data_IF_332709203280
#
_entry.id   IF_332709203280
#
_cell.length_a   1.000
_cell.length_b   1.000
_cell.length_c   1.000
_cell.angle_alpha   90.00
_cell.angle_beta   90.00
_cell.angle_gamma   90.00
#
_symmetry.space_group_name_H-M   'P 1'
#
loop_
_entity.id
_entity.type
_entity.pdbx_description
1 polymer ?
#
# COMPACT_ATOMS: atom_id res chain seq x y z
N UNK A 1 -10.88 9.87 -29.18
CA UNK A 1 -9.65 9.40 -28.69
C UNK A 1 -9.19 9.50 -27.26
N UNK A 2 -9.96 8.31 -26.34
CA UNK A 2 -9.59 8.65 -25.04
C UNK A 2 -8.62 6.93 -25.17
N UNK A 3 -7.12 7.14 -24.91
CA UNK A 3 -6.39 6.01 -24.95
C UNK A 3 -6.33 5.41 -23.28
N UNK A 4 -7.15 4.41 -22.99
CA UNK A 4 -7.61 4.25 -21.49
C UNK A 4 -6.12 3.19 -21.25
N UNK A 5 -4.73 3.97 -20.66
CA UNK A 5 -4.03 3.46 -20.31
C UNK A 5 -4.35 2.28 -19.44
N UNK A 6 -4.62 1.28 -19.42
CA UNK A 6 -4.63 0.37 -18.60
C UNK A 6 -3.58 0.43 -17.66
N UNK A 7 -4.12 0.62 -16.15
CA UNK A 7 -3.43 0.96 -15.21
C UNK A 7 -2.98 -0.75 -14.69
N UNK A 8 -1.40 -1.04 -15.19
CA UNK A 8 -0.88 -1.80 -15.12
C UNK A 8 -1.00 -1.95 -13.62
N UNK A 9 -2.05 -2.98 -13.05
CA UNK A 9 -1.85 -3.71 -11.64
C UNK A 9 -0.50 -4.59 -11.55
N UNK A 10 -0.52 -4.46 -10.10
CA UNK A 10 1.16 -4.92 -9.78
C UNK A 10 0.18 -6.32 -9.10
N UNK A 11 0.82 -8.09 -8.90
CA UNK A 11 -0.18 -8.28 -8.28
C UNK A 11 0.61 -8.29 -7.01
N UNK A 12 -0.50 -8.32 -6.40
CA UNK A 12 -0.14 -8.24 -4.63
C UNK A 12 1.05 -9.56 -4.59
N UNK A 13 2.32 -9.41 -3.96
CA UNK A 13 2.97 -10.73 -3.57
C UNK A 13 2.57 -11.93 -3.07
N UNK A 14 3.11 -13.03 -3.51
CA UNK A 14 2.87 -14.45 -2.80
C UNK A 14 2.87 -14.47 -1.40
N UNK A 15 3.86 -13.89 -0.98
CA UNK A 15 3.90 -13.35 0.29
C UNK A 15 2.74 -12.57 0.85
N UNK A 16 2.33 -11.68 0.53
CA UNK A 16 1.65 -10.86 1.24
C UNK A 16 0.04 -11.03 0.73
N UNK A 17 -0.35 -12.08 0.69
CA UNK A 17 -1.42 -12.67 0.06
C UNK A 17 -2.52 -12.53 1.30
N UNK A 18 -3.38 -12.01 1.34
CA UNK A 18 -4.09 -12.51 2.58
C UNK A 18 -4.30 -11.22 3.60
N UNK A 19 -2.62 -10.62 3.51
CA UNK A 19 -2.20 -9.94 4.75
C UNK A 19 -3.12 -8.74 4.54
N UNK A 20 -3.37 -8.21 5.72
CA UNK A 20 -4.10 -6.66 6.13
C UNK A 20 -3.27 -5.65 5.32
N UNK A 21 -3.84 -4.33 5.27
CA UNK A 21 -3.21 -3.05 4.54
C UNK A 21 -3.08 -2.45 5.66
N UNK A 22 -1.97 -1.70 6.06
CA UNK A 22 -2.02 -0.98 7.34
C UNK A 22 -1.49 0.50 7.18
N UNK A 23 -1.70 1.76 8.09
CA UNK A 23 -1.13 2.62 8.08
C UNK A 23 -0.14 2.57 9.35
N UNK A 24 0.95 3.05 9.14
CA UNK A 24 1.54 3.04 10.24
C UNK A 24 2.09 4.28 10.41
N UNK A 25 2.42 5.06 11.79
CA UNK A 25 2.94 6.38 11.70
C UNK A 25 4.23 5.96 12.96
N UNK A 26 5.30 6.63 12.06
CA UNK A 26 6.88 7.06 13.17
C UNK A 26 6.38 8.14 14.37
N UNK A 27 6.65 7.43 15.53
CA UNK A 27 6.24 8.44 16.15
C UNK A 27 7.33 9.55 16.67
N UNK A 28 8.57 8.94 15.95
CA UNK A 28 10.02 9.75 15.96
C UNK A 28 9.88 10.67 15.20
N UNK A 29 9.37 10.84 13.75
CA UNK A 29 9.56 11.74 12.73
C UNK A 29 8.00 12.00 12.14
N UNK A 30 7.00 11.30 12.88
CA UNK A 30 5.25 11.91 12.25
C UNK A 30 5.35 11.54 10.87
N UNK A 31 6.06 10.32 10.09
CA UNK A 31 5.98 10.11 9.08
C UNK A 31 5.17 9.22 8.91
N UNK A 32 4.18 8.46 7.88
CA UNK A 32 3.04 7.70 8.06
C UNK A 32 3.68 6.99 6.22
N UNK A 33 3.06 5.66 6.62
CA UNK A 33 3.78 4.79 5.86
C UNK A 33 2.75 3.60 5.73
N UNK A 34 2.34 3.27 4.46
CA UNK A 34 1.23 1.83 4.30
C UNK A 34 2.11 0.84 3.63
N UNK A 35 0.91 -0.23 3.43
CA UNK A 35 1.73 -1.21 3.43
C UNK A 35 1.10 -2.63 4.00
N UNK A 36 1.76 -3.68 3.40
CA UNK A 36 1.26 -4.87 3.90
C UNK A 36 1.63 -5.55 5.69
N UNK A 37 0.32 -5.52 6.37
CA UNK A 37 0.73 -5.66 7.62
C UNK A 37 0.80 -7.49 7.98
N UNK A 38 2.50 -7.57 8.27
CA UNK A 38 2.62 -8.82 9.14
C UNK A 38 1.74 -9.50 9.85
N UNK A 39 1.36 -9.67 10.51
CA UNK A 39 1.01 -10.01 11.91
C UNK A 39 1.37 -10.82 12.45
N UNK A 40 2.40 -11.93 11.94
CA UNK A 40 3.04 -12.72 12.85
C UNK A 40 4.51 -11.88 13.01
N UNK A 41 5.13 -11.08 12.24
CA UNK A 41 6.18 -10.06 12.58
C UNK A 41 6.42 -8.85 13.31
N UNK A 42 5.17 -8.44 12.68
CA UNK A 42 4.54 -7.00 13.46
C UNK A 42 5.01 -6.17 12.71
N UNK A 43 5.35 -6.31 11.54
CA UNK A 43 6.20 -5.36 10.26
C UNK A 43 4.96 -4.77 9.43
N UNK A 44 5.20 -3.56 8.70
CA UNK A 44 5.34 -3.45 7.62
C UNK A 44 5.86 -3.82 5.92
N UNK A 45 5.09 -4.72 5.46
CA UNK A 45 6.18 -5.29 4.56
C UNK A 45 5.88 -4.17 3.16
N UNK A 46 6.50 -3.98 2.10
CA UNK A 46 6.56 -3.16 1.01
C UNK A 46 6.25 -1.85 1.07
N UNK A 47 6.83 -1.05 2.62
CA UNK A 47 6.19 0.27 3.07
C UNK A 47 6.40 1.03 2.08
N UNK A 48 5.29 1.68 1.63
CA UNK A 48 5.25 3.10 0.92
C UNK A 48 4.73 4.34 1.54
N UNK A 49 5.76 5.91 1.79
CA UNK A 49 5.51 6.53 2.44
C UNK A 49 4.40 7.56 1.71
N UNK A 50 3.48 7.52 2.84
CA UNK A 50 2.10 8.24 3.03
C UNK A 50 2.23 9.87 2.98
N UNK A 51 2.25 10.90 2.34
CA UNK A 51 2.47 12.09 2.38
C UNK A 51 1.06 12.82 2.42
N UNK A 52 -0.02 12.03 1.82
CA UNK A 52 -1.53 12.57 1.51
C UNK A 52 -2.48 11.46 1.09
N UNK A 53 -3.61 11.63 1.68
CA UNK A 53 -4.69 10.34 1.48
C UNK A 53 -4.86 9.88 -0.21
N UNK A 54 -4.11 10.87 -0.93
CA UNK A 54 -3.84 10.56 -2.98
C UNK A 54 -2.67 9.33 -2.75
N UNK A 55 -1.78 9.35 -1.62
CA UNK A 55 -0.71 8.08 -1.59
C UNK A 55 -1.48 6.61 -1.39
N UNK A 56 -2.51 7.14 -0.11
CA UNK A 56 -3.03 5.40 -0.23
C UNK A 56 -3.60 5.05 -0.94
N UNK A 57 -4.78 5.97 -1.71
CA UNK A 57 -5.39 5.27 -2.82
C UNK A 57 -4.52 5.17 -3.99
N UNK A 58 -3.25 5.58 -4.22
CA UNK A 58 -2.09 5.15 -5.18
C UNK A 58 -1.93 4.04 -4.75
N UNK A 59 -1.51 3.40 -3.38
CA UNK A 59 -1.13 2.24 -3.05
C UNK A 59 -2.40 1.40 -3.19
N UNK A 60 -3.64 1.03 -3.03
CA UNK A 60 -4.83 0.22 -3.36
C UNK A 60 -5.34 0.44 -4.45
N UNK A 61 -4.62 1.22 -5.81
CA UNK A 61 -4.94 1.40 -7.26
C UNK A 61 -3.76 0.27 -7.61
N UNK A 62 -2.59 0.46 -7.18
CA UNK A 62 -1.32 0.19 -7.82
C UNK A 62 -1.30 -1.83 -7.87
N UNK A 63 -2.04 -2.44 -6.21
CA UNK A 63 -2.35 -3.80 -6.38
C UNK A 63 -3.77 -4.16 -6.71
N UNK A 64 -4.86 -2.82 -7.35
CA UNK A 64 -6.11 -3.14 -8.24
C UNK A 64 -6.99 -3.61 -7.13
N UNK A 65 -6.75 -3.00 -5.15
CA UNK A 65 -7.75 -2.94 -4.28
C UNK A 65 -8.40 -1.97 -4.35
N UNK A 66 -9.39 -2.37 -3.78
CA UNK A 66 -10.45 -1.30 -3.09
C UNK A 66 -10.12 -0.91 -1.90
N UNK A 67 -10.33 0.20 -1.44
CA UNK A 67 -9.90 1.19 -0.04
C UNK A 67 -10.75 0.85 0.89
#
# INVERSE_FOLDING_TARGET
MGIFKKKTVKPIPEECRGMEIKIMSSTCTGEKTIGFYNRNTREIMYPELVKSDSDIDAFYEKYGLER
#
